data_IF_741992896275
#
_entry.id   IF_741992896275
#
_cell.length_a   1.000
_cell.length_b   1.000
_cell.length_c   1.000
_cell.angle_alpha   90.00
_cell.angle_beta   90.00
_cell.angle_gamma   90.00
#
_symmetry.space_group_name_H-M   'P 1'
#
loop_
_entity.id
_entity.type
_entity.pdbx_description
1 polymer ?
#
# COMPACT_ATOMS: atom_id res chain seq x y z
N UNK A 1 19.70 5.57 3.15
CA UNK A 1 19.19 5.17 3.90
C UNK A 1 17.40 5.26 3.35
N UNK A 2 16.25 5.08 3.23
CA UNK A 2 14.73 5.01 3.86
C UNK A 2 14.29 4.44 5.21
N UNK A 3 13.59 5.47 4.95
CA UNK A 3 12.54 4.86 6.15
C UNK A 3 10.65 4.91 5.70
N UNK A 4 10.32 3.52 5.77
CA UNK A 4 9.12 2.48 4.81
C UNK A 4 8.14 2.88 6.49
N UNK A 5 7.38 2.94 6.77
CA UNK A 5 5.98 3.26 7.41
C UNK A 5 4.83 1.98 6.77
N UNK A 6 4.55 2.14 5.64
CA UNK A 6 3.98 1.44 4.66
C UNK A 6 3.84 0.20 4.04
N UNK A 7 4.65 0.59 2.71
CA UNK A 7 4.96 -0.31 1.96
C UNK A 7 5.91 -0.15 0.83
N UNK A 8 6.60 -0.82 0.35
CA UNK A 8 7.29 -0.80 -0.97
C UNK A 8 6.71 -1.58 -2.07
N UNK A 9 7.14 -0.53 -3.23
CA UNK A 9 7.13 -1.26 -4.33
C UNK A 9 8.03 -1.67 -5.29
N UNK A 10 8.12 -2.36 -6.39
CA UNK A 10 8.85 -2.61 -7.17
C UNK A 10 8.18 -2.86 -8.72
N UNK A 11 8.51 -2.38 -9.97
CA UNK A 11 7.48 -2.81 -11.17
C UNK A 11 5.98 -1.83 -10.78
N UNK A 12 5.25 -2.67 -11.69
CA UNK A 12 4.25 -2.02 -12.15
C UNK A 12 3.23 -1.22 -10.97
N UNK A 13 3.12 -1.42 -9.43
CA UNK A 13 2.90 -0.60 -8.98
C UNK A 13 3.34 0.96 -8.47
N UNK A 14 4.93 0.67 -8.59
CA UNK A 14 5.93 1.63 -8.59
C UNK A 14 5.65 2.53 -9.71
N UNK A 15 5.70 2.41 -11.25
CA UNK A 15 5.43 2.71 -12.44
C UNK A 15 4.38 3.44 -12.40
N UNK A 16 3.02 2.70 -12.02
CA UNK A 16 1.52 3.67 -12.02
C UNK A 16 2.10 4.44 -10.94
N UNK A 17 2.61 4.89 -9.75
CA UNK A 17 2.79 5.65 -8.79
C UNK A 17 3.54 7.20 -9.49
N UNK A 18 4.73 6.54 -10.01
CA UNK A 18 5.57 7.32 -11.06
C UNK A 18 5.16 8.22 -11.70
N UNK A 19 4.57 7.25 -12.65
CA UNK A 19 3.66 8.06 -14.13
C UNK A 19 2.61 9.29 -13.42
N UNK A 20 1.85 8.79 -12.05
CA UNK A 20 1.24 9.98 -11.18
C UNK A 20 2.12 11.11 -10.85
N UNK A 21 3.06 10.86 -10.36
CA UNK A 21 3.94 11.89 -9.61
C UNK A 21 4.34 12.81 -10.67
N UNK A 22 5.04 12.39 -11.77
CA UNK A 22 5.50 13.44 -12.95
C UNK A 22 4.15 14.05 -13.61
N UNK A 23 2.78 13.47 -13.76
CA UNK A 23 1.85 14.20 -13.89
C UNK A 23 1.47 15.41 -13.07
N UNK A 24 1.77 14.82 -11.80
CA UNK A 24 1.22 15.88 -10.43
C UNK A 24 2.15 17.08 -10.72
N UNK A 25 3.48 16.34 -10.69
CA UNK A 25 4.72 17.66 -10.76
C UNK A 25 4.59 19.11 -12.24
N UNK A 26 3.68 17.66 -13.52
CA UNK A 26 3.54 18.78 -14.31
C UNK A 26 2.37 20.07 -14.46
N UNK A 27 1.26 19.29 -13.74
CA UNK A 27 -0.02 20.11 -13.27
C UNK A 27 -0.69 19.86 -12.01
N UNK A 28 0.18 20.98 -11.27
CA UNK A 28 -0.42 20.85 -9.76
C UNK A 28 -1.97 20.61 -9.74
N UNK A 29 -2.33 22.06 -10.59
CA UNK A 29 -3.95 22.40 -10.01
C UNK A 29 -4.96 21.27 -10.72
N UNK A 30 -4.69 20.53 -11.42
CA UNK A 30 -5.52 19.10 -11.72
C UNK A 30 -5.49 18.12 -10.66
N UNK A 31 -4.83 18.22 -9.64
CA UNK A 31 -4.72 17.06 -8.39
C UNK A 31 -5.27 18.17 -7.33
N UNK A 32 -5.98 18.97 -7.14
CA UNK A 32 -6.67 19.24 -5.90
C UNK A 32 -7.47 18.73 -5.03
N UNK A 33 -8.56 17.91 -6.01
CA UNK A 33 -9.12 16.91 -5.20
C UNK A 33 -8.46 15.37 -5.25
N UNK A 34 -9.36 15.06 -4.19
CA UNK A 34 -9.27 13.03 -4.41
C UNK A 34 -9.54 12.06 -5.63
N UNK A 35 -11.04 13.07 -5.52
CA UNK A 35 -11.12 12.16 -7.21
C UNK A 35 -10.37 12.26 -8.35
N UNK A 36 -10.36 13.38 -8.28
CA UNK A 36 -9.38 13.62 -9.58
C UNK A 36 -7.94 13.00 -9.54
N UNK A 37 -7.48 13.20 -8.71
CA UNK A 37 -6.55 12.18 -8.04
C UNK A 37 -6.85 10.76 -8.27
N UNK A 38 -7.73 10.11 -8.02
CA UNK A 38 -8.31 8.54 -8.48
C UNK A 38 -8.76 8.56 -9.93
N UNK A 39 -9.58 9.41 -10.54
CA UNK A 39 -9.78 9.43 -12.20
C UNK A 39 -8.22 9.13 -13.43
N UNK A 40 -7.41 9.88 -11.97
CA UNK A 40 -5.88 9.87 -13.10
C UNK A 40 -5.34 8.35 -12.79
N UNK A 41 -5.32 7.97 -11.63
CA UNK A 41 -5.03 6.73 -11.84
C UNK A 41 -5.55 5.62 -12.46
N UNK A 42 -6.81 5.81 -12.75
CA UNK A 42 -7.85 5.11 -13.37
C UNK A 42 -7.68 5.35 -15.33
N UNK A 43 -7.27 6.30 -15.45
CA UNK A 43 -7.31 6.68 -16.80
C UNK A 43 -5.42 5.97 -16.80
N UNK A 44 -4.43 6.58 -16.30
CA UNK A 44 -3.27 5.57 -16.50
C UNK A 44 -2.95 4.09 -16.74
N UNK A 45 -3.95 3.42 -15.30
CA UNK A 45 -4.28 2.29 -15.76
C UNK A 45 -4.65 1.77 -16.98
N UNK A 46 -6.04 2.10 -17.42
CA UNK A 46 -6.02 2.08 -19.11
C UNK A 46 -5.48 1.95 -19.88
N UNK A 47 -4.90 3.38 -19.68
CA UNK A 47 -3.49 3.79 -20.78
C UNK A 47 -2.26 2.37 -20.74
N UNK A 48 -2.58 1.94 -19.45
CA UNK A 48 -1.17 0.92 -19.60
C UNK A 48 -2.13 -0.48 -20.06
N UNK A 49 -3.05 -0.57 -19.92
CA UNK A 49 -3.88 -2.09 -20.79
C UNK A 49 -3.48 -1.82 -22.06
N UNK A 50 -3.83 -0.58 -23.13
CA UNK A 50 -4.14 -0.45 -24.40
C UNK A 50 -2.98 -0.38 -24.75
N UNK A 51 -2.03 -0.05 -24.08
CA UNK A 51 -0.10 -0.30 -24.86
C UNK A 51 0.33 -1.92 -24.71
N UNK A 52 -0.10 -2.15 -26.27
CA UNK A 52 1.12 -3.63 -26.32
C UNK A 52 1.83 -3.90 -25.76
N UNK A 53 2.36 -4.50 -25.23
CA UNK A 53 3.19 -4.92 -24.10
C UNK A 53 3.43 -4.65 -22.98
N UNK A 54 2.68 -4.48 -21.99
CA UNK A 54 2.57 -4.31 -20.28
C UNK A 54 4.03 -4.25 -19.73
N UNK A 55 4.26 -3.92 -18.52
CA UNK A 55 5.71 -4.26 -17.95
C UNK A 55 6.24 -5.08 -18.39
N UNK A 56 7.07 -5.67 -19.10
CA UNK A 56 8.08 -6.56 -19.31
C UNK A 56 8.24 -7.75 -18.24
N UNK A 57 7.57 -8.92 -18.01
CA UNK A 57 7.91 -9.61 -16.82
C UNK A 57 9.74 -9.50 -16.43
N UNK A 58 9.44 -8.61 -15.23
CA UNK A 58 11.25 -8.55 -14.67
C UNK A 58 11.57 -9.40 -13.78
N UNK A 59 11.19 -10.58 -13.41
CA UNK A 59 10.74 -11.96 -12.67
C UNK A 59 12.57 -12.45 -12.74
N UNK A 60 12.70 -12.64 -14.31
CA UNK A 60 13.94 -13.30 -14.56
C UNK A 60 15.16 -12.54 -13.66
N UNK A 61 15.32 -11.37 -13.22
CA UNK A 61 16.21 -10.40 -13.34
C UNK A 61 16.10 -10.23 -11.82
N UNK A 62 15.55 -11.15 -10.91
CA UNK A 62 15.31 -10.75 -9.79
C UNK A 62 15.53 -11.66 -8.70
N UNK A 63 16.20 -11.88 -8.10
CA UNK A 63 16.55 -13.07 -6.92
C UNK A 63 15.94 -12.08 -5.47
N UNK A 64 14.87 -12.70 -5.79
CA UNK A 64 14.17 -12.39 -3.72
C UNK A 64 14.64 -13.23 -2.85
N UNK A 65 15.30 -13.13 -1.92
CA UNK A 65 15.53 -13.50 -0.67
C UNK A 65 14.75 -13.17 0.57
N UNK A 66 14.14 -14.03 1.68
CA UNK A 66 13.10 -13.82 2.69
C UNK A 66 13.94 -14.33 3.49
N UNK A 67 14.33 -14.01 4.66
CA UNK A 67 14.44 -14.72 5.78
C UNK A 67 15.65 -15.45 5.70
N UNK A 68 16.62 -15.32 4.97
CA UNK A 68 18.20 -16.03 4.29
C UNK A 68 17.47 -17.45 3.41
N UNK A 69 16.23 -17.38 3.02
CA UNK A 69 15.44 -18.30 2.06
C UNK A 69 15.28 -17.77 0.98
N UNK A 70 15.54 -18.20 -0.34
CA UNK A 70 15.19 -18.15 -1.72
C UNK A 70 13.94 -18.04 -1.81
N UNK A 71 12.81 -17.06 -2.84
CA UNK A 71 11.75 -17.32 -2.65
C UNK A 71 11.81 -17.37 -4.52
N UNK A 72 10.92 -18.73 -4.78
CA UNK A 72 10.59 -18.88 -6.46
C UNK A 72 9.41 -17.81 -6.93
N UNK A 73 9.68 -16.81 -7.55
CA UNK A 73 8.93 -16.30 -8.00
C UNK A 73 7.70 -16.73 -9.42
N UNK A 74 6.83 -16.67 -9.56
CA UNK A 74 6.07 -16.85 -10.73
C UNK A 74 6.14 -15.58 -11.90
N UNK A 75 5.74 -15.63 -12.93
CA UNK A 75 5.48 -14.14 -14.05
C UNK A 75 5.12 -13.01 -12.99
N UNK A 76 5.96 -11.90 -13.03
CA UNK A 76 5.14 -10.92 -12.30
C UNK A 76 5.38 -9.88 -13.00
N UNK A 77 4.24 -8.82 -12.84
CA UNK A 77 5.15 -6.95 -13.59
C UNK A 77 5.51 -6.59 -12.34
N UNK A 78 5.42 -7.08 -10.81
CA UNK A 78 5.18 -6.08 -9.71
C UNK A 78 5.62 -6.95 -8.35
N UNK A 79 6.35 -6.53 -7.72
CA UNK A 79 6.33 -6.98 -5.82
C UNK A 79 6.13 -5.84 -5.11
N UNK A 80 5.46 -5.69 -3.88
CA UNK A 80 4.93 -5.30 -2.84
C UNK A 80 5.39 -5.84 -1.55
N UNK A 81 5.98 -4.67 -1.46
CA UNK A 81 6.70 -5.44 0.59
C UNK A 81 5.59 -4.50 1.17
N UNK A 82 4.77 -5.20 2.10
CA UNK A 82 3.96 -4.26 2.83
C UNK A 82 4.67 -4.53 4.15
N UNK A 83 3.92 -3.57 5.06
CA UNK A 83 4.13 -3.52 6.56
C UNK A 83 3.19 -3.33 7.42
N UNK A 84 1.53 -2.60 6.48
CA UNK A 84 0.19 -2.75 6.78
C UNK A 84 -0.68 -2.98 5.81
N UNK A 85 -1.89 -3.75 6.35
CA UNK A 85 -2.53 -4.70 5.49
C UNK A 85 -3.56 -3.75 4.31
N UNK A 86 -3.00 -2.16 4.38
CA UNK A 86 -3.84 -1.43 3.17
C UNK A 86 -3.00 -0.50 2.49
N UNK A 87 -3.12 -1.03 1.00
CA UNK A 87 -2.79 -0.74 -0.02
C UNK A 87 -3.45 0.24 -1.32
N UNK A 88 -2.97 1.04 -2.01
CA UNK A 88 -3.78 1.87 -3.03
C UNK A 88 -5.16 2.32 -2.54
N UNK A 89 -5.42 3.29 -1.86
CA UNK A 89 -6.44 3.51 -1.57
C UNK A 89 -7.24 2.97 -0.58
N UNK A 90 -6.53 1.93 0.11
CA UNK A 90 -7.61 1.01 1.29
C UNK A 90 -7.71 -0.61 0.91
N UNK A 91 -7.21 -0.53 -0.29
CA UNK A 91 -7.57 -2.17 -0.88
C UNK A 91 -6.49 -3.16 0.35
N UNK A 92 -6.96 -4.43 0.42
CA UNK A 92 -6.11 -5.46 0.81
C UNK A 92 -5.35 -6.35 -0.44
N UNK A 93 -3.93 -6.20 -0.12
CA UNK A 93 -3.08 -6.83 -1.13
C UNK A 93 -3.19 -7.99 -1.40
N UNK A 94 -3.14 -8.67 0.42
CA UNK A 94 -2.71 -9.74 1.44
C UNK A 94 -4.19 -10.47 0.80
N UNK A 95 -5.38 -9.82 1.00
CA UNK A 95 -6.66 -10.91 0.48
C UNK A 95 -6.95 -10.57 2.19
N UNK A 96 -8.10 -11.80 2.44
CA UNK A 96 -8.98 -12.03 3.26
C UNK A 96 -8.97 -13.87 3.60
N UNK A 97 -8.43 -14.64 2.65
CA UNK A 97 -8.45 -15.64 2.61
C UNK A 97 -7.50 -16.11 3.27
N UNK A 98 -7.74 -17.33 4.10
CA UNK A 98 -6.76 -18.58 5.16
C UNK A 98 -6.02 -19.06 4.47
N UNK A 99 -4.62 -18.90 4.52
CA UNK A 99 -3.93 -19.89 3.88
C UNK A 99 -3.08 -20.71 5.13
N UNK A 100 -3.19 -21.68 4.84
CA UNK A 100 -2.14 -22.37 6.12
C UNK A 100 -0.50 -22.52 5.80
N UNK A 101 -0.19 -22.13 4.87
CA UNK A 101 0.84 -21.89 4.40
C UNK A 101 1.87 -20.74 5.38
N UNK A 102 0.77 -19.48 5.50
CA UNK A 102 1.02 -17.80 6.17
C UNK A 102 0.06 -17.74 6.89
N UNK A 103 1.00 -16.97 8.30
CA UNK A 103 0.53 -16.21 9.15
C UNK A 103 -0.50 -15.24 9.04
N UNK A 104 -2.15 -14.90 9.57
CA UNK A 104 -2.88 -14.07 10.11
C UNK A 104 -1.72 -12.97 10.06
N UNK A 105 -1.63 -11.97 8.64
CA UNK A 105 -0.53 -10.80 8.85
C UNK A 105 -1.00 -9.63 10.03
N UNK A 106 -0.27 -9.59 10.11
CA UNK A 106 -0.40 -8.03 11.37
C UNK A 106 0.84 -6.83 11.50
N UNK A 107 0.38 -6.15 11.32
CA UNK A 107 1.34 -4.69 11.25
C UNK A 107 2.33 -4.64 12.63
N UNK A 108 2.05 -5.43 13.58
CA UNK A 108 2.92 -5.24 14.55
C UNK A 108 3.57 -7.05 15.24
N UNK A 109 3.30 -8.01 14.48
CA UNK A 109 4.14 -8.94 14.57
C UNK A 109 5.70 -8.76 13.90
N UNK A 110 5.83 -7.85 12.99
CA UNK A 110 6.93 -7.28 12.76
C UNK A 110 7.52 -8.06 11.74
N UNK A 111 6.99 -9.26 10.96
CA UNK A 111 7.01 -9.65 9.70
C UNK A 111 6.54 -8.81 8.68
N UNK A 112 6.73 -8.76 7.41
CA UNK A 112 6.50 -8.22 6.10
C UNK A 112 5.52 -8.94 5.26
N UNK A 113 4.99 -8.86 4.32
CA UNK A 113 4.12 -9.57 3.68
C UNK A 113 4.29 -9.47 2.17
N UNK A 114 5.26 -10.18 1.46
CA UNK A 114 5.78 -9.58 0.45
C UNK A 114 4.98 -10.51 -0.91
N UNK A 115 4.24 -9.31 -1.66
CA UNK A 115 3.11 -10.08 -2.60
C UNK A 115 3.32 -9.79 -4.33
N UNK A 116 3.42 -10.27 -4.53
CA UNK A 116 3.30 -10.22 -6.28
C UNK A 116 1.90 -9.33 -7.08
N UNK A 117 2.66 -9.36 -8.22
CA UNK A 117 1.17 -8.75 -8.70
C UNK A 117 1.67 -8.89 -10.30
N UNK A 118 0.71 -9.41 -11.16
CA UNK A 118 0.77 -9.88 -12.26
C UNK A 118 0.78 -9.50 -13.74
N UNK A 119 -0.16 -8.27 -13.53
CA UNK A 119 -0.06 -7.35 -14.48
C UNK A 119 -0.93 -6.19 -14.46
N UNK A 120 -1.80 -5.53 -14.98
CA UNK A 120 -2.48 -4.21 -14.66
C UNK A 120 -3.82 -4.65 -14.40
N UNK A 121 -5.04 -5.67 -15.42
CA UNK A 121 -5.63 -6.48 -15.23
C UNK A 121 -6.03 -7.04 -13.72
N UNK A 122 -4.53 -7.73 -13.50
CA UNK A 122 -4.76 -8.24 -12.30
C UNK A 122 -4.80 -7.02 -10.77
N UNK A 123 -3.89 -5.83 -11.01
CA UNK A 123 -4.00 -4.52 -10.43
C UNK A 123 -5.42 -4.42 -10.22
N UNK A 124 -6.32 -4.39 -10.78
CA UNK A 124 -7.67 -3.66 -10.74
C UNK A 124 -8.96 -4.48 -10.16
N UNK A 125 -8.48 -6.03 -10.51
CA UNK A 125 -9.11 -7.20 -9.71
C UNK A 125 -8.80 -6.72 -8.17
N UNK A 126 -7.92 -6.67 -7.84
CA UNK A 126 -7.53 -6.70 -6.82
C UNK A 126 -8.20 -5.30 -5.55
N UNK A 127 -8.18 -4.27 -6.62
CA UNK A 127 -8.50 -2.67 -5.81
C UNK A 127 -10.07 -3.17 -6.22
N UNK A 128 -10.90 -3.63 -6.94
CA UNK A 128 -12.32 -4.30 -6.73
C UNK A 128 -12.59 -4.91 -5.44
N UNK A 129 -11.42 -5.89 -4.96
CA UNK A 129 -12.08 -6.88 -4.16
C UNK A 129 -11.68 -8.29 -4.79
N UNK A 130 -11.94 -8.63 -5.94
CA UNK A 130 -12.36 -9.37 -6.69
C UNK A 130 -11.23 -10.73 -6.87
N UNK A 131 -10.21 -10.00 -6.28
CA UNK A 131 -8.75 -10.87 -6.16
C UNK A 131 -7.69 -9.87 -5.18
N UNK A 132 -7.31 -11.10 -4.52
CA UNK A 132 -5.61 -10.85 -3.65
C UNK A 132 -4.96 -10.90 -4.93
N UNK A 133 -3.64 -10.10 -4.10
CA UNK A 133 -2.37 -10.95 -4.96
C UNK A 133 -1.60 -12.02 -4.42
N UNK A 134 -0.74 -12.38 -5.29
CA UNK A 134 -0.01 -13.30 -5.28
C UNK A 134 1.38 -13.31 -3.76
N UNK A 135 0.40 -14.10 -3.06
CA UNK A 135 1.24 -14.19 -1.93
C UNK A 135 2.49 -14.99 -1.82
N UNK A 136 3.88 -14.33 -1.57
CA UNK A 136 5.26 -14.97 -2.13
C UNK A 136 5.70 -15.42 -0.94
N UNK A 137 5.77 -14.63 0.33
CA UNK A 137 6.26 -14.68 1.76
C UNK A 137 5.64 -13.87 2.39
N UNK A 138 5.98 -14.20 3.75
CA UNK A 138 6.48 -13.60 5.08
C UNK A 138 7.47 -13.36 6.08
N UNK A 139 8.04 -12.27 6.16
CA UNK A 139 9.42 -12.27 6.57
C UNK A 139 9.99 -11.11 7.52
N UNK A 140 10.84 -11.27 8.56
CA UNK A 140 11.67 -9.98 9.02
C UNK A 140 12.71 -9.12 8.63
N UNK A 141 13.40 -9.81 6.97
CA UNK A 141 14.18 -9.68 6.36
C UNK A 141 14.14 -9.70 4.91
N UNK A 142 13.97 -8.81 4.14
CA UNK A 142 14.15 -8.90 2.71
C UNK A 142 14.74 -8.45 2.20
N UNK A 143 15.33 -9.21 1.20
CA UNK A 143 16.45 -8.78 0.21
C UNK A 143 16.10 -9.14 -0.73
N UNK A 144 16.23 -7.75 -2.30
CA UNK A 144 15.89 -8.26 -3.71
C UNK A 144 17.21 -7.65 -3.93
N UNK A 145 17.60 -8.46 -5.37
CA UNK A 145 18.83 -8.37 -5.84
C UNK A 145 18.39 -8.06 -7.56
N UNK A 146 18.76 -7.22 -7.70
CA UNK A 146 18.64 -6.63 -9.45
C UNK A 146 19.59 -6.87 -10.50
N UNK A 147 19.25 -7.97 -11.53
CA UNK A 147 20.17 -8.39 -12.27
C UNK A 147 20.52 -7.60 -13.36
N UNK A 148 19.55 -7.25 -13.67
CA UNK A 148 18.77 -6.24 -15.09
C UNK A 148 20.06 -4.99 -15.23
N UNK A 149 20.25 -4.74 -16.47
CA UNK A 149 20.76 -3.72 -16.90
C UNK A 149 19.90 -2.43 -17.42
N UNK A 150 18.61 -2.37 -16.86
CA UNK A 150 18.00 -1.44 -17.16
C UNK A 150 17.63 -0.54 -15.10
N UNK A 151 16.78 0.54 -15.19
CA UNK A 151 16.30 1.33 -14.22
C UNK A 151 15.47 0.72 -14.48
N UNK A 152 14.57 0.27 -12.87
CA UNK A 152 13.13 0.01 -12.82
C UNK A 152 12.32 1.14 -12.02
N UNK A 153 11.58 1.42 -12.18
CA UNK A 153 10.63 1.79 -11.21
C UNK A 153 10.39 1.02 -10.02
N UNK A 154 10.68 1.96 -8.71
CA UNK A 154 10.49 1.81 -7.27
C UNK A 154 9.43 2.68 -6.78
N UNK A 155 8.80 2.57 -5.55
CA UNK A 155 8.92 3.58 -4.26
C UNK A 155 8.61 3.18 -3.09
N UNK A 156 8.47 3.71 -2.40
CA UNK A 156 7.89 3.83 -0.73
C UNK A 156 7.55 4.92 -0.39
N UNK A 157 6.10 4.62 0.29
CA UNK A 157 5.34 4.80 0.81
C UNK A 157 4.45 5.93 -0.06
N UNK A 158 4.39 5.99 -1.36
CA UNK A 158 4.32 6.72 -2.45
C UNK A 158 5.16 7.70 -2.69
N UNK A 159 6.33 7.58 -2.43
CA UNK A 159 7.46 8.61 -3.25
C UNK A 159 8.08 7.68 -4.16
N UNK A 160 7.91 8.03 -5.59
CA UNK A 160 8.61 6.90 -6.31
C UNK A 160 9.93 7.29 -7.23
N UNK A 161 10.49 6.63 -7.89
CA UNK A 161 11.62 6.67 -9.04
C UNK A 161 12.14 5.55 -9.41
N UNK A 162 12.92 6.21 -10.71
CA UNK A 162 13.89 4.86 -11.10
C UNK A 162 14.96 4.35 -10.76
N UNK A 163 15.04 3.34 -9.72
CA UNK A 163 16.12 2.32 -9.47
C UNK A 163 16.74 2.03 -10.53
N UNK A 164 18.39 2.19 -10.25
CA UNK A 164 19.49 1.52 -11.27
C UNK A 164 19.12 0.30 -10.30
N UNK A 165 20.31 -0.98 -11.10
CA UNK A 165 20.37 -2.36 -11.00
C UNK A 165 20.96 -1.93 -9.26
N UNK A 166 20.75 -2.86 -8.38
CA UNK A 166 21.39 -2.68 -6.90
C UNK A 166 20.74 -3.80 -6.10
N UNK A 167 21.38 -4.27 -5.30
CA UNK A 167 20.60 -4.87 -3.76
C UNK A 167 20.18 -4.01 -2.77
N UNK A 168 18.67 -4.12 -3.02
CA UNK A 168 17.72 -3.68 -1.62
C UNK A 168 17.72 -4.55 -0.50
N UNK A 169 17.94 -3.89 0.88
CA UNK A 169 17.64 -4.50 1.53
C UNK A 169 16.58 -3.81 2.81
N UNK A 170 15.65 -4.39 3.04
CA UNK A 170 14.27 -3.74 3.73
C UNK A 170 14.39 -4.50 4.86
N UNK A 171 14.55 -4.12 6.27
CA UNK A 171 14.40 -4.97 7.52
C UNK A 171 14.14 -3.83 8.60
N UNK A 172 13.52 -4.85 9.75
CA UNK A 172 12.64 -4.24 10.56
C UNK A 172 13.42 -3.42 11.13
N UNK A 173 12.95 -1.66 11.51
CA UNK A 173 13.62 -0.78 12.19
C UNK A 173 13.62 -0.54 13.49
N UNK A 174 14.98 -0.37 13.97
CA UNK A 174 14.73 -0.29 15.56
C UNK A 174 13.53 0.92 16.27
N UNK A 175 13.19 1.71 15.55
CA UNK A 175 12.30 2.78 15.74
C UNK A 175 10.89 2.31 15.72
N UNK A 176 10.43 2.71 16.19
CA UNK A 176 8.96 2.31 16.00
C UNK A 176 8.24 3.77 16.69
N UNK A 177 6.99 3.70 15.90
CA UNK A 177 5.69 4.96 16.17
C UNK A 177 4.93 4.32 16.83
N UNK A 178 4.43 4.46 18.12
CA UNK A 178 3.32 4.68 18.50
C UNK A 178 1.84 5.18 17.44
N UNK A 179 0.78 5.02 17.32
CA UNK A 179 -0.39 5.23 16.44
C UNK A 179 -1.44 5.22 17.35
N UNK A 180 -2.37 5.90 16.67
CA UNK A 180 -4.16 5.79 17.50
C UNK A 180 -4.71 5.13 16.77
N UNK A 181 -5.03 4.18 17.48
CA UNK A 181 -6.06 3.30 16.76
C UNK A 181 -6.96 3.34 17.34
N UNK A 182 -8.66 3.46 16.00
CA UNK A 182 -9.57 3.49 16.39
C UNK A 182 -10.19 2.35 17.49
N UNK A 183 -10.86 2.73 18.92
CA UNK A 183 -11.85 1.49 19.03
C UNK A 183 -12.59 0.97 18.49
N UNK A 184 -12.91 -0.48 17.72
CA UNK A 184 -13.74 -1.24 17.62
C UNK A 184 -14.76 -1.22 18.72
N UNK A 185 -15.02 -0.42 19.46
CA UNK A 185 -16.84 -0.12 20.12
C UNK A 185 -17.59 0.90 19.40
N UNK A 186 -18.91 -0.18 19.47
CA UNK A 186 -20.16 0.73 18.84
C UNK A 186 -20.40 1.67 20.06
N UNK A 187 -19.86 2.99 20.09
CA UNK A 187 -20.33 3.99 21.19
C UNK A 187 -21.61 4.78 20.28
N UNK A 188 -23.05 4.32 20.82
CA UNK A 188 -23.73 4.94 20.21
C UNK A 188 -23.44 6.92 20.51
N UNK A 189 -23.61 7.57 19.47
CA UNK A 189 -23.37 8.86 19.38
C UNK A 189 -23.81 9.22 20.52
N UNK A 190 -23.45 9.74 21.52
CA UNK A 190 -23.52 10.55 22.33
C UNK A 190 -23.95 11.62 21.89
N UNK A 191 -25.29 12.38 21.83
CA UNK A 191 -25.80 14.16 21.37
C UNK A 191 -24.68 14.74 22.00
N UNK A 192 -23.84 15.51 21.23
CA UNK A 192 -23.05 16.83 21.64
C UNK A 192 -23.88 17.77 20.83
N UNK A 193 -25.19 17.76 21.88
CA UNK A 193 -26.28 18.54 21.98
C UNK A 193 -26.24 19.32 23.31
N UNK A 194 -25.18 20.62 23.61
CA UNK A 194 -25.26 21.20 25.29
C UNK A 194 -26.50 21.49 24.91
N UNK A 195 -27.27 20.69 26.01
CA UNK A 195 -28.61 21.06 26.67
C UNK A 195 -27.95 22.48 27.92
N UNK A 196 -28.55 23.31 27.06
CA UNK A 196 -28.55 24.82 27.56
C UNK A 196 -29.59 24.50 28.95
N UNK A 197 -28.80 24.43 30.22
CA UNK A 197 -29.78 24.50 31.11
C UNK A 197 -30.29 25.95 31.35
N UNK A 198 -31.66 26.04 31.48
CA UNK A 198 -32.25 27.46 32.10
C UNK A 198 -32.82 27.37 33.48
N UNK A 199 -32.03 27.84 34.40
CA UNK A 199 -32.48 28.01 35.95
C UNK A 199 -33.79 28.76 35.77
N UNK A 200 -34.82 27.67 36.32
CA UNK A 200 -36.33 28.46 36.31
C UNK A 200 -36.31 29.57 38.12
N UNK A 201 -36.46 30.42 37.42
CA UNK A 201 -36.96 31.67 38.24
C UNK A 201 -37.33 31.50 40.03
N UNK A 202 -36.91 31.53 40.86
CA UNK A 202 -37.42 31.24 42.26
C UNK A 202 -38.12 31.70 42.45
N UNK A 203 -39.51 30.95 42.97
CA UNK A 203 -41.25 31.29 43.35
C UNK A 203 -40.87 31.70 44.61
N UNK A 204 -40.44 32.62 44.92
CA UNK A 204 -40.39 33.80 46.19
C UNK A 204 -42.41 34.10 46.14
N UNK A 205 -42.55 32.76 47.06
CA UNK A 205 -44.35 32.76 47.62
C UNK A 205 -44.35 31.68 48.69
N UNK A 206 -44.09 32.49 49.70
CA UNK A 206 -45.11 32.58 50.86
C UNK A 206 -45.12 31.52 52.22
N UNK A 207 -44.14 32.31 53.62
CA UNK A 207 -44.65 32.28 54.76
C UNK A 207 -44.82 31.11 55.78
#
# INVERSE_FOLDING_TARGET
MFVMNNYFGLGLDADICLDFHMAREENPNKFNSRIQAKGYYLKTGLRKMMKKGGLKDFTRDIVLEVDGKRVDLPSLEGIVIMNILSWASGANLWGHEKDDKFNRPTHYDGMLEVVGVTGIVHLGQIQSGIRSGVRLAQGGHVHIRMNNDYPVPVQVDGEPWLQPPCDITIIRSALKATMLRKRKSKIKRRNTEPSVYFPEPDDDSKC
#
